data_IF_547985925121
#
_entry.id   IF_547985925121
#
_cell.length_a   1.000
_cell.length_b   1.000
_cell.length_c   1.000
_cell.angle_alpha   90.00
_cell.angle_beta   90.00
_cell.angle_gamma   90.00
#
_symmetry.space_group_name_H-M   'P 1'
#
loop_
_entity.id
_entity.type
_entity.pdbx_description
1 polymer ?
#
# COMPACT_ATOMS: atom_id res chain seq x y z
N UNK A 1 2.26 -51.77 -68.51
CA UNK A 1 3.60 -51.09 -67.74
C UNK A 1 3.14 -49.56 -66.69
N UNK A 2 2.03 -49.24 -66.33
CA UNK A 2 2.02 -48.03 -65.93
C UNK A 2 2.02 -48.03 -64.52
N UNK A 3 1.86 -49.06 -63.81
CA UNK A 3 2.35 -48.89 -62.32
C UNK A 3 3.43 -48.77 -61.92
N UNK A 4 4.76 -49.41 -62.50
CA UNK A 4 5.97 -49.12 -62.11
C UNK A 4 6.58 -47.32 -62.66
N UNK A 5 5.90 -47.03 -63.54
CA UNK A 5 6.71 -45.41 -63.75
C UNK A 5 5.80 -44.66 -63.13
N UNK A 6 4.53 -44.97 -62.47
CA UNK A 6 3.78 -44.03 -61.26
C UNK A 6 4.38 -44.48 -59.67
N UNK A 7 5.35 -45.36 -59.30
CA UNK A 7 5.68 -45.62 -58.14
C UNK A 7 7.04 -44.86 -58.83
N UNK A 8 7.74 -44.64 -59.70
CA UNK A 8 8.88 -44.38 -59.22
C UNK A 8 8.94 -42.36 -59.17
N UNK A 9 7.51 -42.00 -60.19
CA UNK A 9 7.38 -40.84 -60.21
C UNK A 9 7.37 -40.39 -58.51
N UNK A 10 6.24 -40.82 -57.87
CA UNK A 10 6.02 -41.02 -56.54
C UNK A 10 7.25 -40.81 -55.34
N UNK A 11 8.45 -42.12 -55.83
CA UNK A 11 9.84 -42.01 -55.09
C UNK A 11 10.28 -41.17 -55.44
N UNK A 12 10.53 -40.30 -56.83
CA UNK A 12 11.53 -39.08 -57.25
C UNK A 12 10.75 -38.24 -56.22
N UNK A 13 9.37 -37.88 -56.41
CA UNK A 13 8.88 -36.69 -55.92
C UNK A 13 8.86 -37.07 -53.77
N UNK A 14 9.33 -38.01 -53.24
CA UNK A 14 9.52 -38.05 -52.44
C UNK A 14 10.99 -37.41 -52.00
N UNK A 15 11.82 -38.15 -52.89
CA UNK A 15 13.18 -37.74 -52.97
C UNK A 15 13.13 -35.88 -52.83
N UNK A 16 13.06 -35.32 -53.87
CA UNK A 16 12.98 -33.92 -54.12
C UNK A 16 12.43 -33.44 -52.65
N UNK A 17 11.04 -33.82 -52.17
CA UNK A 17 10.43 -33.01 -50.88
C UNK A 17 11.23 -33.42 -49.90
N UNK A 18 12.23 -34.23 -49.84
CA UNK A 18 13.33 -34.90 -48.47
C UNK A 18 14.53 -34.17 -49.13
N UNK A 19 14.79 -33.81 -49.95
CA UNK A 19 16.11 -32.39 -50.49
C UNK A 19 15.87 -31.30 -50.19
N UNK A 20 14.55 -30.79 -50.49
CA UNK A 20 14.35 -29.43 -50.10
C UNK A 20 13.76 -28.90 -48.57
N UNK A 21 13.45 -30.72 -47.50
CA UNK A 21 13.49 -30.31 -46.69
C UNK A 21 14.77 -30.07 -45.75
N UNK A 22 16.02 -30.95 -46.48
CA UNK A 22 17.18 -31.37 -45.84
C UNK A 22 17.67 -29.69 -45.71
N UNK A 23 17.73 -29.16 -47.07
CA UNK A 23 18.12 -28.00 -47.38
C UNK A 23 17.25 -26.34 -47.06
N UNK A 24 16.25 -27.25 -46.57
CA UNK A 24 15.58 -26.08 -45.39
C UNK A 24 15.74 -26.21 -44.03
N UNK A 25 16.04 -27.33 -43.29
CA UNK A 25 16.72 -27.32 -42.31
C UNK A 25 18.16 -26.82 -42.03
N UNK A 26 19.24 -27.17 -43.39
CA UNK A 26 20.84 -26.49 -43.32
C UNK A 26 20.28 -24.67 -43.35
N UNK A 27 19.63 -24.15 -44.06
CA UNK A 27 19.65 -23.14 -43.70
C UNK A 27 18.97 -22.03 -43.06
N UNK A 28 18.14 -22.83 -41.93
CA UNK A 28 17.55 -22.63 -40.81
C UNK A 28 18.72 -22.40 -39.53
N UNK A 29 19.39 -24.14 -39.84
CA UNK A 29 20.47 -23.80 -38.75
C UNK A 29 21.91 -22.59 -39.29
N UNK A 30 21.98 -22.72 -40.46
CA UNK A 30 23.15 -21.32 -41.03
C UNK A 30 22.63 -19.99 -40.33
N UNK A 31 21.13 -19.78 -40.78
CA UNK A 31 20.85 -18.60 -40.52
C UNK A 31 20.87 -18.41 -38.88
N UNK A 32 20.82 -19.29 -37.76
CA UNK A 32 20.72 -19.22 -36.65
C UNK A 32 21.83 -18.81 -35.70
N UNK A 33 23.10 -19.70 -37.02
CA UNK A 33 24.70 -19.36 -36.26
C UNK A 33 24.95 -18.31 -36.46
N UNK A 34 25.02 -17.78 -37.66
CA UNK A 34 25.34 -15.97 -38.25
C UNK A 34 24.61 -14.66 -37.09
N UNK A 35 23.28 -15.30 -36.67
CA UNK A 35 23.02 -14.53 -35.87
C UNK A 35 23.17 -14.80 -34.69
N UNK A 36 23.91 -15.91 -33.77
CA UNK A 36 24.59 -15.95 -32.41
C UNK A 36 25.61 -16.01 -32.68
N UNK A 37 26.48 -15.78 -33.77
CA UNK A 37 28.00 -15.73 -33.80
C UNK A 37 28.19 -13.57 -33.78
N UNK A 38 26.49 -13.23 -34.03
CA UNK A 38 26.75 -11.46 -34.11
C UNK A 38 27.14 -11.17 -32.28
N UNK A 39 27.39 -10.03 -32.35
CA UNK A 39 28.04 -9.25 -31.05
C UNK A 39 27.12 -8.57 -30.76
N UNK A 40 26.59 -7.90 -29.55
CA UNK A 40 26.00 -7.64 -29.08
C UNK A 40 26.63 -6.08 -28.90
N UNK A 41 25.77 -5.18 -29.69
CA UNK A 41 26.30 -3.78 -29.80
C UNK A 41 26.14 -2.36 -29.07
N UNK A 42 24.65 -2.98 -27.96
CA UNK A 42 24.32 -2.17 -27.29
C UNK A 42 23.43 -2.07 -26.55
N UNK A 43 22.57 -1.70 -25.36
CA UNK A 43 21.52 -1.64 -25.09
C UNK A 43 20.53 -0.52 -24.88
N UNK A 44 19.25 -0.81 -25.03
CA UNK A 44 18.28 -0.01 -25.39
C UNK A 44 17.25 -0.44 -24.62
N UNK A 45 16.40 0.80 -23.38
CA UNK A 45 15.74 0.59 -22.04
C UNK A 45 14.89 1.44 -22.40
N UNK A 46 13.22 0.68 -22.49
CA UNK A 46 12.22 1.51 -22.69
C UNK A 46 11.19 1.20 -21.63
N UNK A 47 10.49 1.66 -21.03
CA UNK A 47 9.37 1.84 -20.39
C UNK A 47 7.85 1.37 -21.24
N UNK A 48 7.18 0.60 -20.49
CA UNK A 48 5.81 0.37 -20.74
C UNK A 48 5.04 0.99 -19.96
N UNK A 49 4.28 1.89 -19.48
CA UNK A 49 3.09 2.83 -19.08
C UNK A 49 2.45 3.34 -19.46
N UNK A 50 0.99 4.49 -19.27
CA UNK A 50 0.47 5.42 -19.36
C UNK A 50 0.88 6.44 -19.01
N UNK A 51 1.84 7.01 -18.24
CA UNK A 51 2.10 8.19 -17.74
C UNK A 51 3.80 8.39 -17.67
N UNK A 52 4.31 9.41 -17.95
CA UNK A 52 5.71 9.92 -18.06
C UNK A 52 6.49 9.85 -16.81
N UNK A 53 5.78 9.75 -15.89
CA UNK A 53 5.63 9.39 -14.33
C UNK A 53 7.00 8.13 -13.47
N UNK A 54 8.18 8.00 -14.04
CA UNK A 54 8.53 7.29 -13.73
C UNK A 54 9.92 7.04 -12.43
N UNK A 55 9.37 5.90 -11.40
CA UNK A 55 10.46 5.92 -10.19
C UNK A 55 11.44 5.96 -10.59
N UNK A 56 12.18 5.26 -11.77
CA UNK A 56 13.39 4.85 -11.59
C UNK A 56 13.93 5.29 -13.94
N UNK A 57 15.43 5.53 -13.78
CA UNK A 57 15.79 5.62 -15.18
C UNK A 57 16.36 4.44 -15.92
N UNK A 58 16.15 4.82 -17.60
CA UNK A 58 17.34 4.11 -18.30
C UNK A 58 18.67 3.83 -18.29
N UNK A 59 18.59 4.72 -17.48
CA UNK A 59 20.15 4.61 -16.78
C UNK A 59 20.08 3.24 -15.75
N UNK A 60 19.39 3.62 -14.60
CA UNK A 60 19.73 2.51 -13.43
C UNK A 60 19.50 1.33 -14.04
N UNK A 61 18.35 0.90 -14.72
CA UNK A 61 18.09 -0.76 -15.51
C UNK A 61 19.58 -1.35 -15.91
N UNK A 62 20.23 0.31 -16.85
CA UNK A 62 21.64 -0.16 -17.06
C UNK A 62 22.80 -0.37 -16.44
N UNK A 63 22.74 0.80 -15.68
CA UNK A 63 23.85 0.24 -14.18
C UNK A 63 23.56 -0.75 -13.45
N UNK A 64 22.76 -1.59 -13.30
CA UNK A 64 22.43 -2.73 -13.05
C UNK A 64 23.32 -3.76 -13.67
N UNK A 65 22.90 -3.91 -14.57
CA UNK A 65 23.42 -4.88 -16.04
C UNK A 65 24.47 -4.77 -15.85
N UNK A 66 25.35 -3.98 -15.92
CA UNK A 66 26.74 -3.63 -16.31
C UNK A 66 27.53 -3.63 -15.06
N UNK A 67 27.18 -3.38 -13.70
CA UNK A 67 27.56 -3.26 -12.77
C UNK A 67 28.58 -5.21 -12.12
N UNK A 68 27.44 -6.38 -13.01
CA UNK A 68 28.20 -7.14 -12.84
C UNK A 68 29.26 -7.26 -13.98
N UNK A 69 29.71 -7.79 -14.37
CA UNK A 69 31.15 -7.74 -15.29
C UNK A 69 30.57 -8.85 -16.01
N UNK A 70 29.92 -10.17 -15.32
CA UNK A 70 29.89 -11.37 -16.15
C UNK A 70 28.46 -11.27 -16.46
N UNK A 71 27.96 -10.35 -16.49
CA UNK A 71 26.11 -9.87 -16.89
C UNK A 71 26.22 -9.58 -17.81
N UNK A 72 27.59 -8.43 -17.87
CA UNK A 72 27.15 -7.32 -18.86
C UNK A 72 27.26 -7.82 -20.66
N UNK A 73 25.87 -7.61 -21.25
CA UNK A 73 25.94 -8.56 -22.35
C UNK A 73 26.98 -7.22 -23.50
N UNK A 74 27.19 -6.47 -23.79
CA UNK A 74 28.10 -5.64 -25.07
C UNK A 74 29.30 -6.26 -24.64
N UNK A 75 29.29 -6.03 -26.41
CA UNK A 75 30.78 -6.72 -26.88
C UNK A 75 30.64 -8.45 -27.19
N UNK A 76 29.50 -8.80 -25.82
CA UNK A 76 29.85 -10.93 -25.71
C UNK A 76 28.91 -11.04 -27.51
N UNK A 77 29.20 -12.27 -27.46
CA UNK A 77 28.36 -13.09 -28.83
C UNK A 77 26.86 -13.25 -27.86
N UNK A 78 25.90 -13.33 -29.20
CA UNK A 78 24.58 -13.18 -28.54
C UNK A 78 23.83 -14.61 -28.12
N UNK A 79 24.51 -15.94 -28.44
CA UNK A 79 24.54 -16.94 -28.05
C UNK A 79 25.33 -17.53 -26.89
N UNK A 80 25.73 -16.65 -26.44
CA UNK A 80 26.48 -16.67 -25.11
C UNK A 80 25.65 -16.00 -23.96
N UNK A 81 24.68 -15.05 -24.40
CA UNK A 81 24.21 -13.83 -23.46
C UNK A 81 23.11 -14.68 -22.45
N UNK A 82 22.45 -15.09 -21.57
CA UNK A 82 21.69 -15.91 -21.21
C UNK A 82 20.69 -14.29 -20.83
N UNK A 83 19.58 -14.55 -21.41
CA UNK A 83 18.55 -13.59 -21.27
C UNK A 83 18.20 -13.49 -20.50
N UNK A 84 17.61 -15.23 -19.75
CA UNK A 84 16.86 -15.63 -18.55
C UNK A 84 17.74 -14.90 -16.92
N UNK A 85 18.76 -14.95 -17.22
CA UNK A 85 19.30 -14.42 -15.89
C UNK A 85 19.25 -13.22 -16.11
N UNK A 86 19.05 -11.98 -17.08
CA UNK A 86 19.09 -10.46 -17.27
C UNK A 86 17.95 -10.48 -16.86
N UNK A 87 17.02 -11.18 -17.15
CA UNK A 87 15.40 -11.02 -16.44
C UNK A 87 15.08 -10.86 -15.29
N UNK A 88 16.08 -12.04 -14.72
CA UNK A 88 15.93 -12.43 -13.38
C UNK A 88 16.74 -11.72 -12.60
N UNK A 89 17.70 -10.65 -12.86
CA UNK A 89 18.49 -10.09 -12.59
C UNK A 89 17.46 -8.38 -12.13
N UNK A 90 16.83 -8.23 -13.57
CA UNK A 90 16.21 -6.86 -13.29
C UNK A 90 15.04 -7.15 -12.34
N UNK A 91 14.14 -8.32 -12.40
CA UNK A 91 12.73 -8.32 -12.03
C UNK A 91 12.90 -8.19 -9.95
N UNK A 92 14.73 -8.21 -9.74
CA UNK A 92 14.75 -8.43 -8.22
C UNK A 92 14.50 -6.16 -7.67
N UNK A 93 14.71 -5.99 -8.93
CA UNK A 93 14.34 -4.14 -8.21
C UNK A 93 12.94 -4.06 -8.34
N UNK A 94 12.81 -4.04 -7.17
CA UNK A 94 11.53 -3.64 -6.53
C UNK A 94 11.00 -2.52 -7.12
N UNK A 95 10.84 -1.55 -8.10
CA UNK A 95 10.40 -0.65 -8.80
C UNK A 95 9.79 -1.08 -10.26
N UNK A 96 10.41 -2.88 -10.67
CA UNK A 96 9.96 -3.32 -11.74
C UNK A 96 8.83 -4.40 -11.45
N UNK A 97 7.84 -4.75 -12.37
CA UNK A 97 6.72 -5.52 -12.05
C UNK A 97 7.06 -6.70 -13.06
N UNK A 98 7.75 -6.33 -14.34
CA UNK A 98 8.53 -7.33 -14.98
C UNK A 98 9.48 -6.78 -16.04
N UNK A 99 10.39 -7.58 -16.73
CA UNK A 99 11.34 -7.56 -17.54
C UNK A 99 11.25 -8.07 -18.97
N UNK A 100 10.72 -7.65 -20.32
CA UNK A 100 10.66 -8.55 -21.18
C UNK A 100 12.19 -8.03 -22.46
N UNK A 101 13.11 -9.11 -22.62
CA UNK A 101 14.41 -8.98 -23.00
C UNK A 101 14.55 -9.63 -24.47
N UNK A 102 15.05 -8.90 -25.18
CA UNK A 102 14.92 -10.05 -26.92
C UNK A 102 16.23 -9.10 -27.48
N UNK A 103 16.80 -9.87 -28.47
CA UNK A 103 18.14 -8.97 -29.62
C UNK A 103 16.88 -8.91 -31.07
N UNK A 104 17.06 -7.56 -31.55
CA UNK A 104 16.88 -7.01 -32.38
C UNK A 104 17.91 -7.40 -33.52
N UNK A 105 17.14 -7.45 -34.70
CA UNK A 105 17.99 -7.70 -36.42
C UNK A 105 19.29 -7.21 -35.98
N UNK A 106 19.47 -5.81 -35.49
CA UNK A 106 20.61 -4.83 -35.54
C UNK A 106 21.65 -5.45 -34.49
N UNK A 107 21.43 -6.61 -33.73
CA UNK A 107 22.23 -7.08 -33.09
C UNK A 107 22.16 -5.88 -31.34
N UNK A 108 21.16 -5.37 -31.10
CA UNK A 108 21.05 -4.47 -30.07
C UNK A 108 20.38 -5.29 -29.00
N UNK A 109 20.22 -5.13 -27.70
CA UNK A 109 19.77 -5.71 -26.53
C UNK A 109 18.34 -4.96 -26.37
N UNK A 110 17.27 -5.00 -26.60
CA UNK A 110 15.91 -4.32 -26.02
C UNK A 110 15.57 -4.89 -25.34
N UNK A 111 15.28 -3.83 -24.35
CA UNK A 111 14.72 -4.41 -22.46
C UNK A 111 13.62 -3.34 -22.44
N UNK A 112 12.47 -4.45 -22.16
CA UNK A 112 11.10 -3.70 -22.27
C UNK A 112 11.02 -3.67 -20.52
N UNK A 113 10.77 -2.49 -20.11
CA UNK A 113 10.43 -2.91 -18.67
C UNK A 113 9.09 -1.76 -18.30
N UNK A 114 8.03 -3.30 -17.58
CA UNK A 114 6.56 -2.30 -16.93
C UNK A 114 7.25 -2.18 -15.40
N UNK A 115 6.66 -0.83 -14.96
CA UNK A 115 6.99 -0.51 -13.79
C UNK A 115 5.88 -0.81 -12.65
N UNK A 116 6.18 -1.20 -11.41
CA UNK A 116 4.96 -1.41 -10.44
C UNK A 116 4.38 0.17 -10.55
N UNK A 117 2.90 -0.23 -10.65
CA UNK A 117 1.62 1.08 -10.12
C UNK A 117 1.29 1.05 -8.92
N UNK A 118 1.67 1.72 -8.14
CA UNK A 118 1.18 2.11 -6.32
C UNK A 118 -0.57 2.18 -6.63
N UNK A 119 -0.88 1.81 -5.81
CA UNK A 119 -2.28 2.11 -5.15
C UNK A 119 -3.02 2.24 -3.78
N UNK A 120 -1.66 2.43 -3.35
CA UNK A 120 -1.55 3.10 -1.92
C UNK A 120 -0.40 3.21 -1.33
N UNK A 121 -0.58 4.23 -0.34
CA UNK A 121 1.01 4.98 0.46
C UNK A 121 0.85 4.70 1.67
N UNK A 122 1.68 4.46 2.45
CA UNK A 122 1.85 3.38 3.58
C UNK A 122 3.04 4.24 4.51
N UNK A 123 2.57 4.26 5.66
CA UNK A 123 3.27 4.99 6.79
C UNK A 123 3.27 4.20 8.15
N UNK A 124 3.95 3.51 8.57
CA UNK A 124 4.70 2.75 9.95
C UNK A 124 4.69 3.67 10.89
N UNK A 125 4.32 3.04 11.97
CA UNK A 125 4.46 3.99 13.58
C UNK A 125 6.08 4.24 13.83
N UNK A 126 6.61 3.90 13.36
CA UNK A 126 8.12 4.20 13.41
C UNK A 126 9.01 5.23 12.29
N UNK A 127 7.70 5.86 10.99
CA UNK A 127 8.26 6.95 10.20
C UNK A 127 8.31 6.31 9.06
N UNK A 128 8.51 5.19 8.85
CA UNK A 128 9.03 4.56 7.46
C UNK A 128 7.48 4.74 6.53
N UNK A 129 8.26 5.00 5.07
CA UNK A 129 6.84 4.82 4.43
C UNK A 129 7.37 4.07 3.02
N UNK A 130 6.12 3.36 2.49
CA UNK A 130 6.31 2.68 1.23
C UNK A 130 5.28 2.55 0.29
N UNK A 131 5.12 2.27 -1.18
CA UNK A 131 3.95 2.51 -1.64
C UNK A 131 3.42 0.63 -1.68
N UNK A 132 2.37 0.43 -1.64
CA UNK A 132 1.91 -0.72 -2.34
C UNK A 132 1.52 -0.93 -3.48
N UNK A 133 1.91 -1.76 -4.12
CA UNK A 133 0.91 -2.57 -5.76
C UNK A 133 -0.08 -3.39 -5.55
N UNK A 134 -0.92 -2.83 -6.55
CA UNK A 134 -1.92 -3.97 -6.73
C UNK A 134 -2.24 -5.47 -6.10
N UNK A 135 -0.89 -5.78 -6.37
CA UNK A 135 -1.42 -7.17 -5.94
C UNK A 135 -0.55 -7.42 -4.27
N UNK A 136 -0.31 -6.21 -3.60
CA UNK A 136 0.24 -5.98 -1.86
C UNK A 136 1.80 -6.14 -2.20
N UNK A 137 2.68 -5.91 -3.27
CA UNK A 137 3.62 -6.05 -2.85
C UNK A 137 4.80 -4.50 -2.74
N UNK A 138 5.89 -4.48 -2.11
CA UNK A 138 6.33 -3.47 -1.55
C UNK A 138 6.95 -2.94 -2.32
N UNK A 139 7.20 -1.60 -3.02
CA UNK A 139 7.58 -0.73 -3.74
C UNK A 139 8.37 0.64 -2.57
N UNK A 140 9.35 1.07 -2.51
CA UNK A 140 10.46 1.97 -2.23
C UNK A 140 10.08 3.09 -2.36
N UNK A 141 10.38 3.81 -1.47
CA UNK A 141 9.95 5.46 -2.00
C UNK A 141 11.37 6.07 -2.39
N UNK A 142 10.97 6.58 -3.89
CA UNK A 142 11.43 7.22 -4.75
C UNK A 142 11.75 8.80 -4.31
N UNK A 143 13.20 9.20 -4.33
CA UNK A 143 13.58 10.57 -4.54
C UNK A 143 13.35 11.21 -5.50
N UNK A 144 12.31 10.86 -6.85
CA UNK A 144 12.41 11.51 -7.89
C UNK A 144 10.58 11.79 -8.37
N UNK A 145 10.23 10.73 -7.78
CA UNK A 145 8.74 11.03 -7.89
C UNK A 145 7.55 9.78 -6.53
N UNK A 146 6.67 11.12 -6.40
CA UNK A 146 5.86 10.62 -5.28
C UNK A 146 4.27 10.46 -5.91
N UNK A 147 3.69 9.11 -6.26
CA UNK A 147 2.95 9.04 -6.53
C UNK A 147 1.68 9.42 -6.05
N UNK A 148 0.38 9.96 -7.02
CA UNK A 148 -0.46 10.53 -6.29
C UNK A 148 -1.87 9.07 -5.60
N UNK A 149 -1.91 8.57 -4.45
CA UNK A 149 -2.46 7.29 -4.38
C UNK A 149 -3.07 8.03 -2.58
N UNK A 150 -3.72 6.82 -2.05
CA UNK A 150 -4.64 7.02 -0.89
C UNK A 150 -3.14 6.31 -0.26
N UNK A 151 -3.62 8.31 1.15
CA UNK A 151 -2.09 7.55 2.43
C UNK A 151 -2.96 6.93 2.88
N UNK A 152 -2.09 6.18 3.98
CA UNK A 152 -2.72 5.33 4.94
C UNK A 152 -1.41 5.57 6.58
N UNK A 153 -2.00 5.68 7.62
CA UNK A 153 -1.22 5.65 8.31
C UNK A 153 -1.10 4.94 9.38
N UNK A 154 -0.13 4.66 10.70
CA UNK A 154 -0.08 3.60 11.45
C UNK A 154 0.19 2.08 11.40
N UNK A 155 0.54 1.93 10.10
CA UNK A 155 0.84 0.83 9.63
C UNK A 155 1.62 -0.03 10.85
N UNK A 156 1.50 -1.59 10.98
CA UNK A 156 2.04 -1.92 12.25
C UNK A 156 3.25 -2.50 12.46
N UNK A 157 3.85 -2.75 11.06
CA UNK A 157 5.33 -3.41 10.87
C UNK A 157 5.63 -2.66 10.06
N UNK A 158 7.43 -2.71 10.10
CA UNK A 158 8.07 -3.00 9.06
C UNK A 158 8.70 -3.67 8.11
N UNK A 159 8.48 -4.55 8.43
CA UNK A 159 9.06 -6.23 7.74
C UNK A 159 8.36 -6.31 6.79
N UNK A 160 9.34 -6.72 5.59
CA UNK A 160 8.65 -6.99 4.17
C UNK A 160 8.35 -8.70 4.77
N UNK A 161 8.56 -9.18 5.15
CA UNK A 161 7.82 -10.67 5.59
C UNK A 161 6.63 -10.37 6.12
N UNK A 162 5.48 -9.97 5.86
CA UNK A 162 4.08 -9.72 6.57
C UNK A 162 3.56 -10.95 7.44
N UNK A 163 3.39 -10.52 8.44
CA UNK A 163 2.66 -11.88 9.60
C UNK A 163 0.97 -12.28 8.85
N UNK A 164 0.84 -13.28 9.11
CA UNK A 164 -0.96 -13.89 8.49
C UNK A 164 -1.96 -12.10 8.87
N UNK A 165 -1.78 -11.87 10.11
CA UNK A 165 -2.80 -10.61 10.47
C UNK A 165 -2.25 -9.05 9.33
N UNK A 166 -1.32 -8.81 9.40
CA UNK A 166 -0.69 -7.82 8.84
C UNK A 166 -0.92 -8.54 6.67
N UNK A 167 -0.79 -9.74 6.21
CA UNK A 167 -1.23 -9.68 5.03
C UNK A 167 -2.84 -9.34 4.71
N UNK A 168 -3.95 -9.99 5.91
CA UNK A 168 -5.30 -9.33 5.41
C UNK A 168 -5.58 -8.14 5.58
N UNK A 169 -4.79 -7.20 6.61
CA UNK A 169 -4.63 -5.66 6.24
C UNK A 169 -4.61 -5.11 5.42
N UNK A 170 -3.02 -5.73 4.53
CA UNK A 170 -2.28 -5.59 3.39
C UNK A 170 -3.39 -5.49 2.16
N UNK A 171 -4.07 -6.77 2.03
CA UNK A 171 -4.89 -6.90 0.73
C UNK A 171 -6.27 -5.80 1.41
N UNK A 172 -6.77 -5.26 2.55
CA UNK A 172 -7.67 -4.44 2.59
C UNK A 172 -7.57 -3.15 2.44
N UNK A 173 -5.76 -2.94 2.67
CA UNK A 173 -5.34 -1.58 1.98
C UNK A 173 -5.32 -1.56 1.06
N UNK A 174 -4.77 -2.52 0.03
CA UNK A 174 -4.78 -2.29 -1.37
C UNK A 174 -6.73 -2.41 -2.16
N UNK A 175 -8.14 -3.01 -1.90
CA UNK A 175 -8.88 -2.80 -1.51
C UNK A 175 -9.70 -1.69 -1.98
N UNK A 176 -9.06 -1.29 -0.60
CA UNK A 176 -9.83 -0.38 -0.48
C UNK A 176 -9.00 1.57 -1.12
N UNK A 177 -7.73 1.39 -1.64
CA UNK A 177 -6.95 2.12 -1.72
C UNK A 177 -7.38 1.86 -3.70
N UNK A 178 -7.73 0.48 -3.87
CA UNK A 178 -7.99 0.67 -5.32
C UNK A 178 -9.47 1.23 -5.75
N UNK A 179 -10.53 0.88 -4.60
CA UNK A 179 -11.62 1.81 -5.08
C UNK A 179 -11.71 3.24 -4.78
N UNK A 180 -10.79 4.02 -3.58
CA UNK A 180 -10.97 5.56 -3.27
C UNK A 180 -9.88 6.17 -4.66
N UNK A 181 -8.79 5.11 -5.47
CA UNK A 181 -8.02 5.62 -6.18
C UNK A 181 -9.04 5.76 -7.42
N UNK A 182 -9.47 4.82 -7.82
CA UNK A 182 -10.54 4.87 -8.85
C UNK A 182 -12.10 6.11 -9.09
N UNK A 183 -12.22 6.29 -7.72
CA UNK A 183 -13.36 7.33 -7.72
C UNK A 183 -12.82 8.93 -7.53
N UNK A 184 -12.89 9.33 -8.41
CA UNK A 184 -12.15 10.72 -8.24
C UNK A 184 -12.85 11.51 -7.36
N UNK A 185 -14.23 10.96 -6.81
CA UNK A 185 -14.70 12.27 -5.51
C UNK A 185 -14.42 11.52 -4.08
N UNK A 186 -13.99 10.11 -3.84
CA UNK A 186 -13.57 10.12 -2.63
C UNK A 186 -11.97 10.28 -2.56
N UNK A 187 -10.81 10.27 -3.73
CA UNK A 187 -10.00 10.49 -3.70
C UNK A 187 -9.81 12.60 -3.45
N UNK A 188 -10.81 12.69 -3.83
CA UNK A 188 -10.73 14.52 -3.63
C UNK A 188 -11.46 14.64 -2.62
N UNK A 189 -11.72 14.08 -1.47
CA UNK A 189 -12.82 14.07 -0.17
C UNK A 189 -11.97 13.44 1.07
N UNK A 190 -10.76 12.73 0.92
CA UNK A 190 -9.97 11.59 1.80
C UNK A 190 -8.65 12.49 1.76
N UNK A 191 -8.35 12.88 3.42
CA UNK A 191 -7.11 13.74 3.44
C UNK A 191 -6.24 12.48 3.40
N UNK A 192 -6.67 11.65 4.76
CA UNK A 192 -5.87 11.06 5.13
C UNK A 192 -6.58 9.62 5.94
N UNK A 193 -6.34 8.48 5.85
CA UNK A 193 -6.46 7.31 6.01
C UNK A 193 -5.80 6.53 7.41
N UNK A 194 -6.33 6.46 8.74
CA UNK A 194 -5.39 5.92 9.87
C UNK A 194 -5.93 4.49 10.10
N UNK A 195 -5.31 3.72 10.35
CA UNK A 195 -4.93 1.78 10.99
C UNK A 195 -4.92 2.28 12.47
N UNK A 196 -6.25 1.94 13.35
CA UNK A 196 -6.16 1.57 14.30
C UNK A 196 -5.34 0.55 15.35
N UNK A 197 -5.18 0.45 16.54
CA UNK A 197 -4.23 -0.31 17.20
C UNK A 197 -4.95 -1.55 17.16
N UNK A 198 -6.28 -1.84 16.64
CA UNK A 198 -7.31 -2.98 16.47
C UNK A 198 -7.24 -3.85 14.94
N UNK A 199 -6.68 -2.95 14.36
CA UNK A 199 -6.27 -2.73 12.76
C UNK A 199 -7.66 -2.62 11.95
N UNK A 200 -8.66 -1.83 12.73
CA UNK A 200 -9.63 -1.06 11.61
C UNK A 200 -8.86 0.39 11.08
N UNK A 201 -9.77 1.01 10.47
CA UNK A 201 -9.73 2.34 9.56
C UNK A 201 -10.75 3.30 9.98
N UNK A 202 -9.73 4.16 10.02
CA UNK A 202 -10.95 5.55 10.40
C UNK A 202 -10.10 6.20 9.31
N UNK A 203 -10.41 7.31 8.89
CA UNK A 203 -10.55 8.70 8.20
C UNK A 203 -11.03 9.74 8.30
N UNK A 204 -9.74 11.35 8.10
CA UNK A 204 -10.25 12.00 8.02
C UNK A 204 -10.84 12.94 6.50
N UNK A 205 -11.86 13.58 6.60
CA UNK A 205 -12.13 13.67 5.63
C UNK A 205 -11.60 15.56 5.11
N UNK A 206 -11.82 15.87 3.76
CA UNK A 206 -10.82 17.08 3.81
C UNK A 206 -11.92 18.32 4.02
N UNK A 207 -13.03 18.14 4.24
CA UNK A 207 -13.80 19.11 4.75
C UNK A 207 -15.07 18.85 5.94
N UNK A 208 -14.57 19.29 7.09
CA UNK A 208 -15.20 19.26 8.46
C UNK A 208 -14.15 18.74 9.41
N UNK A 209 -14.54 19.08 10.78
CA UNK A 209 -13.57 18.22 11.83
C UNK A 209 -14.02 16.98 12.12
N UNK A 210 -14.94 16.09 11.45
CA UNK A 210 -15.49 14.72 12.26
C UNK A 210 -14.58 13.87 11.35
N UNK A 211 -14.14 12.98 12.34
CA UNK A 211 -13.35 11.38 11.91
C UNK A 211 -14.74 10.31 11.76
N UNK A 212 -14.07 9.75 10.28
CA UNK A 212 -14.97 8.94 9.74
C UNK A 212 -14.04 7.36 10.44
N UNK A 213 -15.59 6.44 11.32
CA UNK A 213 -15.17 5.42 11.63
C UNK A 213 -15.63 4.44 10.61
N UNK A 214 -14.68 4.00 9.47
CA UNK A 214 -14.88 3.19 9.03
C UNK A 214 -15.14 1.76 9.39
N UNK A 215 -14.15 1.17 9.87
CA UNK A 215 -14.12 -0.20 10.92
C UNK A 215 -12.89 -0.99 10.22
N UNK A 216 -13.77 -2.23 9.57
CA UNK A 216 -12.99 -3.21 8.61
C UNK A 216 -12.78 -2.96 7.19
N UNK A 217 -11.84 -3.25 5.94
CA UNK A 217 -11.50 -3.52 4.90
C UNK A 217 -12.91 -4.09 4.30
N UNK A 218 -13.80 -4.47 4.53
CA UNK A 218 -15.13 -5.11 3.80
C UNK A 218 -16.16 -4.37 3.65
N UNK A 219 -16.90 -4.63 2.75
CA UNK A 219 -18.18 -4.15 2.14
C UNK A 219 -17.77 -2.69 1.80
N UNK A 220 -16.59 -2.07 1.05
CA UNK A 220 -16.34 -1.35 0.69
C UNK A 220 -17.01 -0.02 0.22
N UNK A 221 -17.31 -0.48 -1.15
CA UNK A 221 -18.74 0.25 -2.00
C UNK A 221 -20.13 0.77 -0.98
N UNK A 222 -20.30 -0.12 -0.25
CA UNK A 222 -21.70 -0.39 0.17
C UNK A 222 -21.59 0.88 1.44
N UNK A 223 -20.13 1.09 2.22
CA UNK A 223 -19.75 1.57 3.06
C UNK A 223 -19.80 3.45 2.84
N UNK A 224 -19.07 3.16 1.94
CA UNK A 224 -18.83 4.70 1.12
C UNK A 224 -20.44 4.98 0.39
N UNK A 225 -21.29 4.42 -0.35
CA UNK A 225 -22.06 4.42 -1.03
C UNK A 225 -23.49 5.43 0.57
N UNK A 226 -23.41 4.29 1.65
CA UNK A 226 -24.16 5.09 2.59
C UNK A 226 -23.62 6.23 3.17
N UNK A 227 -22.36 6.46 3.63
CA UNK A 227 -21.97 7.55 3.86
C UNK A 227 -22.26 8.60 3.13
N UNK A 228 -21.62 8.33 1.46
CA UNK A 228 -22.41 9.78 0.60
C UNK A 228 -24.42 10.43 0.73
N UNK A 229 -24.94 8.86 1.14
CA UNK A 229 -26.26 9.10 1.10
C UNK A 229 -26.23 10.02 2.71
N UNK A 230 -25.53 10.00 3.79
CA UNK A 230 -25.79 10.54 5.01
C UNK A 230 -25.06 11.82 4.45
N UNK A 231 -24.21 12.11 3.47
CA UNK A 231 -23.95 13.62 3.59
C UNK A 231 -25.14 14.38 2.22
N UNK A 232 -26.01 13.25 1.82
CA UNK A 232 -26.74 14.61 0.46
C UNK A 232 -28.29 14.77 1.33
N UNK A 233 -28.69 13.59 2.41
CA UNK A 233 -29.59 13.29 3.31
C UNK A 233 -29.59 14.01 4.82
N UNK A 234 -28.65 13.63 5.14
CA UNK A 234 -28.78 13.79 6.55
C UNK A 234 -27.92 15.20 7.01
N UNK A 235 -26.47 15.12 6.53
CA UNK A 235 -26.06 16.62 6.53
C UNK A 235 -26.44 17.67 6.09
N UNK A 236 -27.17 17.45 4.87
CA UNK A 236 -28.03 18.64 4.82
C UNK A 236 -28.95 19.22 5.20
N UNK A 237 -29.97 18.53 6.28
CA UNK A 237 -30.80 19.09 7.20
C UNK A 237 -30.16 18.92 8.94
N UNK A 238 -29.17 18.68 9.36
CA UNK A 238 -28.60 18.13 10.88
C UNK A 238 -28.04 19.69 11.06
N UNK A 239 -26.97 20.13 9.64
CA UNK A 239 -25.47 20.61 9.44
C UNK A 239 -24.74 20.01 9.84
N UNK A 240 -22.91 20.46 8.83
CA UNK A 240 -21.74 19.59 8.83
C UNK A 240 -21.27 19.37 9.57
N UNK A 241 -21.11 20.74 10.85
CA UNK A 241 -20.31 21.19 11.88
C UNK A 241 -21.16 20.14 13.84
N UNK A 242 -21.82 19.42 13.54
CA UNK A 242 -22.50 19.37 14.48
C UNK A 242 -21.90 17.54 15.33
N UNK A 243 -20.74 17.40 14.12
CA UNK A 243 -20.58 15.81 15.10
C UNK A 243 -18.96 15.91 15.54
N UNK A 244 -18.37 15.00 15.71
CA UNK A 244 -17.01 14.92 16.30
C UNK A 244 -16.69 13.95 15.50
N UNK A 245 -17.26 12.00 15.42
CA UNK A 245 -17.53 11.18 14.65
C UNK A 245 -18.90 10.75 13.93
N UNK A 246 -18.59 9.98 12.98
CA UNK A 246 -19.15 9.15 12.26
C UNK A 246 -18.90 8.31 11.79
N UNK A 247 -19.54 7.25 12.31
CA UNK A 247 -19.09 5.64 12.38
C UNK A 247 -20.61 4.92 11.46
N UNK A 248 -19.52 4.61 10.00
CA UNK A 248 -20.32 4.06 8.65
C UNK A 248 -19.94 2.57 9.15
N UNK A 249 -18.99 1.90 10.04
CA UNK A 249 -19.09 0.26 10.25
C UNK A 249 -20.50 -0.54 10.39
N UNK A 250 -21.12 0.08 10.96
CA UNK A 250 -22.71 -0.61 11.16
C UNK A 250 -23.35 -1.02 9.55
N UNK A 251 -23.71 -2.28 9.54
CA UNK A 251 -24.39 -2.17 8.11
C UNK A 251 -25.27 -1.32 7.53
N UNK A 252 -26.43 -1.12 8.25
CA UNK A 252 -27.50 -0.77 7.49
C UNK A 252 -27.95 1.07 8.20
N UNK A 253 -27.08 1.40 9.17
CA UNK A 253 -26.83 2.79 10.21
C UNK A 253 -25.39 3.80 10.20
N UNK A 254 -25.96 4.86 10.40
CA UNK A 254 -25.03 5.84 10.30
C UNK A 254 -24.84 6.59 11.95
N UNK A 255 -23.50 5.74 13.08
CA UNK A 255 -24.23 6.40 14.47
C UNK A 255 -23.02 7.60 14.58
N UNK A 256 -23.95 8.66 14.22
CA UNK A 256 -23.01 10.13 15.18
C UNK A 256 -22.47 10.58 16.42
N UNK A 257 -21.23 10.61 16.71
CA UNK A 257 -21.22 11.22 17.83
C UNK A 257 -21.17 12.83 18.11
N UNK A 258 -22.07 13.50 19.10
CA UNK A 258 -22.32 14.98 18.61
C UNK A 258 -20.80 15.82 19.25
N UNK A 259 -20.40 17.20 19.08
CA UNK A 259 -19.75 18.04 19.54
C UNK A 259 -20.28 18.48 20.89
N UNK A 260 -21.19 18.53 20.80
CA UNK A 260 -22.32 19.34 22.19
C UNK A 260 -22.32 18.26 23.17
N UNK A 261 -21.71 16.59 23.47
CA UNK A 261 -22.31 15.59 24.41
C UNK A 261 -23.25 15.73 24.18
N UNK A 262 -24.79 16.23 23.83
CA UNK A 262 -26.07 16.08 24.01
C UNK A 262 -26.60 14.64 23.26
N UNK A 263 -27.33 13.37 23.82
CA UNK A 263 -27.66 12.49 23.24
C UNK A 263 -28.76 13.12 22.65
N UNK A 264 -28.77 12.36 21.05
CA UNK A 264 -29.47 12.77 19.69
C UNK A 264 -30.93 12.82 20.72
N UNK A 265 -31.17 14.00 19.86
CA UNK A 265 -33.06 14.53 20.23
C UNK A 265 -33.31 13.11 19.20
N UNK A 266 -34.14 12.65 20.21
CA UNK A 266 -35.32 11.29 20.05
C UNK A 266 -35.79 11.71 18.83
N UNK A 267 -36.19 10.58 17.96
CA UNK A 267 -37.54 11.11 17.48
C UNK A 267 -38.79 11.40 17.66
N UNK A 268 -39.23 12.49 17.74
CA UNK A 268 -40.72 12.24 18.12
C UNK A 268 -41.85 11.41 17.68
N UNK A 269 -41.68 10.46 18.05
CA UNK A 269 -42.33 9.05 17.56
C UNK A 269 -44.04 10.22 18.05
N UNK A 270 -44.78 10.34 17.61
CA UNK A 270 -46.24 10.86 17.42
C UNK A 270 -46.91 10.02 18.17
N UNK A 271 -47.77 10.14 19.20
CA UNK A 271 -48.12 9.28 20.39
C UNK A 271 -49.83 9.01 19.51
N UNK A 272 -49.95 9.63 17.95
CA UNK A 272 -51.66 9.55 18.05
C UNK A 272 -51.99 8.17 17.24
N UNK A 273 -51.29 6.98 17.59
CA UNK A 273 -51.66 5.84 17.08
C UNK A 273 -51.56 4.56 17.68
N UNK A 274 -51.85 4.61 18.70
CA UNK A 274 -51.32 3.17 19.69
C UNK A 274 -52.58 3.59 21.19
N UNK A 275 -53.87 3.55 20.79
CA UNK A 275 -54.85 3.22 21.64
C UNK A 275 -55.12 2.01 21.44
N UNK A 276 -54.31 1.02 22.31
CA UNK A 276 -54.67 -0.40 22.44
C UNK A 276 -55.95 -0.06 23.47
N UNK A 277 -56.84 -0.91 23.48
CA UNK A 277 -57.85 -0.46 24.69
C UNK A 277 -57.43 -1.45 25.95
N UNK A 278 -57.16 -1.09 26.86
CA UNK A 278 -56.58 -1.93 27.99
C UNK A 278 -57.26 -3.37 28.40
N UNK A 279 -56.42 -4.14 28.29
CA UNK A 279 -57.57 -5.50 28.67
C UNK A 279 -56.98 -5.78 30.02
N UNK A 280 -57.90 -5.64 30.85
CA UNK A 280 -57.54 -5.93 32.40
C UNK A 280 -57.50 -7.53 32.83
N UNK A 281 -56.44 -7.70 33.08
CA UNK A 281 -55.85 -8.91 33.65
C UNK A 281 -55.62 -8.96 35.29
N UNK A 282 -56.76 -9.26 35.95
CA UNK A 282 -56.76 -9.47 37.40
C UNK A 282 -55.37 -10.40 37.68
N UNK A 283 -54.99 -10.01 39.06
CA UNK A 283 -53.94 -10.61 39.69
C UNK A 283 -54.13 -11.87 40.16
N UNK A 284 -52.90 -13.00 39.68
CA UNK A 284 -52.57 -14.59 40.55
C UNK A 284 -52.43 -14.02 41.67
N UNK A 285 -53.08 -13.72 42.51
CA UNK A 285 -52.57 -14.67 44.47
C UNK A 285 -52.00 -15.81 44.63
N UNK A 286 -51.05 -16.02 45.20
CA UNK A 286 -50.66 -17.37 45.79
C UNK A 286 -50.90 -18.06 46.34
N UNK A 287 -50.74 -19.65 46.08
CA UNK A 287 -51.22 -20.34 47.08
C UNK A 287 -49.68 -21.11 47.44
N UNK A 288 -49.44 -21.59 48.61
CA UNK A 288 -48.49 -22.31 49.28
C UNK A 288 -49.02 -23.69 50.17
N UNK A 289 -48.91 -25.15 49.84
CA UNK A 289 -49.05 -26.03 51.08
C UNK A 289 -48.57 -27.39 50.07
N UNK A 290 -47.19 -27.11 50.58
CA UNK A 290 -47.09 -29.08 51.78
C UNK A 290 -47.13 -30.41 51.00
N UNK A 291 -46.30 -31.28 51.28
CA UNK A 291 -45.45 -31.66 52.03
C UNK A 291 -44.62 -32.99 51.63
N UNK A 292 -42.98 -33.41 51.89
CA UNK A 292 -42.86 -34.14 51.90
C UNK A 292 -41.67 -35.17 50.71
N UNK A 293 -40.71 -35.22 50.86
CA UNK A 293 -39.94 -35.03 52.22
C UNK A 293 -38.32 -35.72 52.35
N UNK A 294 -37.10 -35.21 53.10
CA UNK A 294 -35.59 -35.93 53.38
C UNK A 294 -34.80 -35.44 51.91
N UNK A 295 -33.67 -35.37 52.18
CA UNK A 295 -32.87 -35.26 53.28
C UNK A 295 -32.13 -34.20 53.95
N UNK A 296 -31.05 -34.03 55.15
CA UNK A 296 -29.83 -33.17 54.91
C UNK A 296 -28.39 -32.94 54.79
N UNK A 297 -27.99 -32.51 55.01
CA UNK A 297 -26.85 -31.60 55.95
C UNK A 297 -25.97 -30.54 55.39
N UNK A 298 -25.59 -29.75 56.68
CA UNK A 298 -25.60 -28.40 56.70
C UNK A 298 -24.78 -27.39 56.56
N UNK A 299 -24.88 -25.94 56.43
CA UNK A 299 -23.77 -24.88 56.38
C UNK A 299 -23.09 -24.63 57.30
N UNK A 300 -21.88 -24.00 56.52
CA UNK A 300 -21.28 -23.17 58.05
C UNK A 300 -20.44 -22.15 57.15
N UNK A 301 -20.43 -20.54 57.71
CA UNK A 301 -19.99 -19.13 57.27
C UNK A 301 -18.58 -18.58 57.56
N UNK A 302 -17.96 -17.60 56.96
CA UNK A 302 -16.99 -17.15 57.54
C UNK A 302 -16.60 -15.41 56.41
N UNK A 303 -16.10 -14.82 57.35
CA UNK A 303 -16.66 -12.87 56.91
C UNK A 303 -15.69 -12.16 56.37
N UNK A 304 -16.19 -11.42 56.37
CA UNK A 304 -15.90 -9.81 55.53
C UNK A 304 -14.53 -9.50 55.73
N UNK A 305 -13.80 -8.88 55.01
CA UNK A 305 -12.17 -8.05 54.73
C UNK A 305 -12.19 -7.08 55.93
N UNK A 306 -10.59 -6.35 56.24
CA UNK A 306 -10.22 -5.67 57.01
C UNK A 306 -9.72 -4.96 56.78
N UNK A 307 -8.98 -3.72 56.89
CA UNK A 307 -8.34 -2.98 55.84
C UNK A 307 -6.68 -2.89 56.62
N UNK A 308 -5.19 -2.62 55.56
CA UNK A 308 -4.32 -2.37 56.34
C UNK A 308 -3.68 -1.32 54.81
N UNK A 309 -3.45 -0.19 56.33
CA UNK A 309 -2.30 0.72 55.36
C UNK A 309 -0.86 0.80 55.99
N UNK A 310 -0.12 1.92 55.71
CA UNK A 310 1.38 1.52 55.20
C UNK A 310 2.62 1.73 55.39
N UNK A 311 3.27 1.01 55.27
CA UNK A 311 5.01 0.88 55.80
C UNK A 311 5.91 1.23 55.03
N UNK A 312 6.88 1.89 55.35
CA UNK A 312 7.94 3.19 54.89
C UNK A 312 9.43 2.77 53.96
N UNK A 313 9.92 3.84 53.44
CA UNK A 313 11.34 3.80 52.63
C UNK A 313 12.58 2.31 53.61
N UNK A 314 13.35 2.23 52.85
CA UNK A 314 14.65 2.71 53.57
C UNK A 314 15.61 3.64 52.54
N UNK A 315 16.41 4.03 53.08
CA UNK A 315 17.85 5.02 52.05
C UNK A 315 19.28 4.63 51.87
N UNK A 316 19.81 4.80 51.29
CA UNK A 316 21.30 4.68 50.50
C UNK A 316 22.34 4.58 51.95
N UNK A 317 23.70 3.95 51.68
CA UNK A 317 24.54 4.68 51.91
C UNK A 317 25.49 4.58 50.65
N UNK A 318 26.66 4.92 51.00
CA UNK A 318 27.95 5.72 49.76
C UNK A 318 29.32 5.63 50.05
N UNK A 319 30.05 5.54 48.86
CA UNK A 319 31.82 5.60 48.53
C UNK A 319 32.39 3.75 48.85
N UNK A 320 32.84 4.52 47.73
CA UNK A 320 34.59 3.54 47.25
C UNK A 320 35.06 4.32 46.74
N UNK A 321 36.52 4.66 46.49
CA UNK A 321 37.10 4.87 45.56
C UNK A 321 38.22 4.17 45.40
N UNK A 322 38.26 3.79 44.15
CA UNK A 322 40.57 3.83 43.38
C UNK A 322 40.57 4.18 41.96
N UNK A 323 41.28 4.97 42.00
CA UNK A 323 42.83 5.37 41.11
C UNK A 323 42.87 4.60 39.48
N UNK A 324 43.43 6.00 39.43
CA UNK A 324 43.94 6.49 37.68
C UNK A 324 45.62 6.53 37.65
N UNK A 325 45.81 6.48 36.45
CA UNK A 325 46.93 6.68 35.72
C UNK A 325 46.99 6.62 34.55
N UNK A 326 47.23 8.30 34.25
CA UNK A 326 48.35 8.98 33.95
C UNK A 326 49.37 7.94 32.85
N UNK A 327 50.06 8.22 32.31
CA UNK A 327 50.85 9.25 31.54
C UNK A 327 50.92 9.48 29.75
N UNK A 328 51.17 10.07 28.71
CA UNK A 328 52.14 10.97 28.74
C UNK A 328 51.59 12.35 27.53
N UNK A 329 52.11 13.66 27.79
CA UNK A 329 52.29 15.07 27.39
C UNK A 329 53.30 15.04 25.85
N UNK A 330 52.69 15.74 24.77
CA UNK A 330 53.66 17.08 24.24
C UNK A 330 52.63 17.35 23.49
N UNK A 331 52.61 18.85 23.69
CA UNK A 331 52.18 20.26 22.86
C UNK A 331 53.49 20.83 22.01
N UNK A 332 53.40 21.26 21.09
CA UNK A 332 54.45 21.87 20.31
C UNK A 332 54.65 22.09 18.80
N UNK A 333 54.02 23.45 18.24
CA UNK A 333 54.41 24.84 18.33
C UNK A 333 52.91 25.66 17.68
N UNK A 334 52.42 26.44 18.58
CA UNK A 334 51.91 28.08 18.12
C UNK A 334 52.91 28.47 16.78
N UNK A 335 51.25 28.98 15.94
CA UNK A 335 51.31 30.45 15.19
C UNK A 335 50.05 30.56 14.30
N UNK A 336 49.63 31.25 13.92
CA UNK A 336 49.31 32.78 14.48
C UNK A 336 47.90 33.51 14.04
N UNK A 337 47.58 34.27 14.73
CA UNK A 337 46.21 35.52 14.49
C UNK A 337 45.10 35.21 14.24
N UNK A 338 44.26 36.64 14.77
CA UNK A 338 42.55 36.18 14.73
C UNK A 338 42.00 38.13 13.59
N UNK A 339 40.85 38.13 14.29
CA UNK A 339 39.51 37.89 14.41
C UNK A 339 38.52 37.95 13.35
N UNK A 340 37.04 37.57 13.56
CA UNK A 340 36.37 38.11 12.64
C UNK A 340 35.69 38.59 11.35
N UNK A 341 34.91 38.81 10.76
CA UNK A 341 33.33 38.76 11.50
C UNK A 341 32.49 37.87 10.89
N UNK A 342 30.84 38.28 11.42
CA UNK A 342 30.25 37.14 11.70
C UNK A 342 29.49 37.46 9.99
N UNK A 343 28.96 36.46 8.90
CA UNK A 343 28.11 36.73 7.82
C UNK A 343 26.46 36.48 8.08
N UNK A 344 26.26 37.62 7.81
CA UNK A 344 23.97 36.75 7.77
C UNK A 344 24.10 36.12 6.48
N UNK A 345 23.01 35.40 6.53
CA UNK A 345 22.38 34.29 5.18
C UNK A 345 21.43 35.36 4.79
N UNK A 346 20.70 35.52 3.40
CA UNK A 346 19.86 36.06 2.96
C UNK A 346 19.04 35.50 2.73
N UNK A 347 17.55 35.97 2.95
CA UNK A 347 16.19 35.55 3.97
C UNK A 347 16.06 35.48 1.74
N UNK A 348 15.20 34.42 1.75
CA UNK A 348 14.41 34.07 0.22
C UNK A 348 13.32 35.42 0.06
N UNK A 349 12.94 35.68 -1.03
CA UNK A 349 12.08 36.47 -1.16
C UNK A 349 11.49 36.19 -1.91
N UNK A 350 9.80 35.89 -2.08
CA UNK A 350 9.08 35.80 -2.84
C UNK A 350 8.40 36.27 -3.73
N UNK A 351 8.56 35.92 -4.64
CA UNK A 351 7.77 36.78 -5.91
C UNK A 351 6.74 36.37 -6.41
N UNK A 352 5.55 36.35 -6.38
CA UNK A 352 4.17 35.77 -7.10
C UNK A 352 4.56 36.49 -8.77
N UNK A 353 4.33 34.79 -9.87
CA UNK A 353 4.18 35.37 -11.01
C UNK A 353 3.31 35.36 -11.76
N UNK A 354 2.69 36.55 -12.20
CA UNK A 354 1.09 36.62 -12.80
C UNK A 354 1.63 36.02 -14.38
N UNK A 355 0.56 35.17 -14.52
CA UNK A 355 0.36 34.33 -15.75
C UNK A 355 -1.33 33.97 -15.88
N UNK A 356 -2.17 34.72 -15.97
CA UNK A 356 -3.17 34.52 -16.43
C UNK A 356 -3.60 33.70 -18.27
N UNK A 357 -3.83 32.62 -17.85
CA UNK A 357 -4.68 31.68 -19.22
C UNK A 357 -5.86 31.58 -19.02
N UNK A 358 -6.34 32.28 -20.94
CA UNK A 358 -8.13 32.53 -20.61
C UNK A 358 -8.17 31.46 -21.26
N UNK A 359 -9.41 30.80 -20.94
CA UNK A 359 -10.08 29.62 -21.76
C UNK A 359 -11.26 30.00 -22.22
N UNK A 360 -10.96 31.14 -23.31
CA UNK A 360 -12.77 30.92 -23.73
C UNK A 360 -12.63 30.14 -25.30
N UNK A 361 -13.33 29.40 -25.16
CA UNK A 361 -14.14 28.62 -26.37
C UNK A 361 -15.70 28.34 -26.11
N UNK A 362 -16.14 28.79 -26.73
CA UNK A 362 -17.68 29.16 -27.12
C UNK A 362 -17.78 27.20 -27.37
N UNK A 363 -19.02 26.69 -26.61
CA UNK A 363 -19.62 25.76 -27.37
C UNK A 363 -21.26 26.47 -26.85
N UNK A 364 -21.62 26.39 -28.77
CA UNK A 364 -22.76 26.26 -29.07
C UNK A 364 -23.33 25.16 -29.51
N UNK A 365 -24.58 25.07 -28.73
CA UNK A 365 -25.91 23.95 -28.59
C UNK A 365 -26.50 24.23 -30.50
N UNK A 366 -26.99 23.41 -30.40
CA UNK A 366 -28.43 22.83 -31.20
C UNK A 366 -29.08 22.24 -30.06
#
# INVERSE_FOLDING_TARGET
>A
MSKTTTILKRLGTLLLWGLALTGFVVLLVAAIQDKDAGKCKGIQVKFEGKDDNFFIEPKDIKSLIVKDKNLNPVGKKIGDINIAQLEALIDQDPWVKNAEIYFDNRQQLNIKVTQREPVARIFTFSGNSFYLDAAGEHIPVSGRYAARVPVFTGFPTDAEKLQKADSLLTTQIVDMGNYIGNDPFWMAQIEQLMITSDRRFEFIPKLGDQVIVFGDGTDIEKKFVKLLAFYKEGLNKVGWNNYTRINIAFENEVVCTRKDGVVPLQPVIKTDSIKLPAVDEPPIADVEDADSGAVAHPVAASPKPEAVKPAAKPAHPAKGKEKAKTQHEKVVKKAKAAPAPAKQQPKAVYKPGNKSVNTSKKQKTP
#
